data_IF_929566789839
#
_entry.id   IF_929566789839
#
_cell.length_a   1.000
_cell.length_b   1.000
_cell.length_c   1.000
_cell.angle_alpha   90.00
_cell.angle_beta   90.00
_cell.angle_gamma   90.00
#
_symmetry.space_group_name_H-M   'P 1'
#
loop_
_entity.id
_entity.type
_entity.pdbx_description
1 polymer ?
#
# COMPACT_ATOMS: atom_id res chain seq x y z
N UNK A 1 17.00 18.64 5.94
CA UNK A 1 17.87 18.26 4.72
C UNK A 1 16.12 18.73 4.04
N UNK A 2 16.38 18.60 2.98
CA UNK A 2 15.33 19.35 1.60
C UNK A 2 15.47 18.17 0.77
N UNK A 3 14.40 17.62 0.55
CA UNK A 3 13.96 16.33 -0.52
C UNK A 3 14.25 17.03 -1.79
N UNK A 4 15.26 16.25 -3.04
CA UNK A 4 15.10 16.07 -4.34
C UNK A 4 13.77 17.09 -4.99
N UNK A 5 12.78 16.27 -4.49
CA UNK A 5 11.67 16.95 -5.07
C UNK A 5 11.55 18.12 -4.76
N UNK A 6 11.34 18.45 -3.50
CA UNK A 6 11.61 19.64 -2.90
C UNK A 6 11.99 21.22 -2.88
N UNK A 7 13.07 20.43 -3.26
CA UNK A 7 14.55 21.53 -4.41
C UNK A 7 14.08 21.90 -5.67
N UNK A 8 13.49 20.58 -6.90
CA UNK A 8 13.32 20.95 -7.62
C UNK A 8 11.71 21.83 -7.76
N UNK A 9 11.06 21.72 -7.44
CA UNK A 9 9.31 22.15 -7.83
C UNK A 9 9.07 22.72 -6.48
N UNK A 10 10.22 23.93 -5.82
CA UNK A 10 9.66 24.78 -4.01
C UNK A 10 8.56 23.99 -3.64
N UNK A 11 8.12 23.44 -3.62
CA UNK A 11 6.88 22.41 -3.12
C UNK A 11 6.80 21.34 -2.70
N UNK A 12 6.37 20.52 -1.37
CA UNK A 12 6.21 19.64 -0.58
C UNK A 12 5.30 18.73 -1.56
N UNK A 13 5.87 17.82 -1.05
CA UNK A 13 5.13 16.38 -2.25
C UNK A 13 4.01 16.32 -1.19
N UNK A 14 2.98 16.05 -2.27
CA UNK A 14 1.35 15.65 -1.54
C UNK A 14 1.36 14.22 -1.36
N UNK A 15 1.33 13.93 -0.47
CA UNK A 15 1.33 12.64 0.73
C UNK A 15 -0.42 12.21 0.56
N UNK A 16 -1.17 13.34 1.15
CA UNK A 16 -2.49 12.70 0.91
C UNK A 16 -3.19 11.24 0.32
N UNK A 17 -2.04 10.72 -0.70
CA UNK A 17 -2.50 9.28 -1.22
C UNK A 17 -1.80 8.00 -0.41
N UNK A 18 -0.68 8.58 0.20
CA UNK A 18 0.34 7.33 0.37
C UNK A 18 -0.46 6.30 2.21
N UNK A 19 -0.44 5.47 1.72
CA UNK A 19 -1.24 4.74 2.99
C UNK A 19 -0.09 4.22 3.86
N UNK A 20 -0.75 4.97 5.72
CA UNK A 20 0.32 4.91 6.68
C UNK A 20 0.67 3.27 6.40
N UNK A 21 2.15 3.18 7.16
CA UNK A 21 2.79 2.33 7.32
C UNK A 21 1.77 1.38 8.34
N UNK A 22 1.53 -0.01 8.18
CA UNK A 22 0.68 -1.03 9.12
C UNK A 22 -1.07 -0.71 8.84
N UNK A 23 -1.20 0.32 8.13
CA UNK A 23 -2.58 0.46 7.84
C UNK A 23 -3.36 -0.96 7.38
N UNK A 24 -4.48 -1.17 8.13
CA UNK A 24 -5.31 -2.46 7.75
C UNK A 24 -5.71 -2.43 6.43
N UNK A 25 -5.51 -3.35 5.40
CA UNK A 25 -6.32 -3.08 4.25
C UNK A 25 -6.54 -4.46 3.46
N UNK A 26 -7.84 -4.86 2.39
CA UNK A 26 -8.04 -6.30 2.55
C UNK A 26 -7.69 -6.76 1.23
N UNK A 27 -6.91 -7.84 1.28
CA UNK A 27 -6.50 -8.80 -0.18
C UNK A 27 -7.61 -9.49 -0.06
N UNK A 28 -7.17 -9.60 -1.75
CA UNK A 28 -8.58 -10.33 -2.32
C UNK A 28 -7.78 -11.82 -2.42
N UNK A 29 -8.32 -13.30 -1.57
CA UNK A 29 -7.65 -14.57 -1.90
C UNK A 29 -9.35 -15.55 -2.40
N UNK A 30 -8.14 -15.68 -3.93
CA UNK A 30 -8.98 -16.48 -4.03
C UNK A 30 -9.32 -18.66 -4.27
N UNK A 31 -8.65 -18.99 -2.55
CA UNK A 31 -8.91 -19.77 -1.96
C UNK A 31 -10.09 -20.70 -1.44
N UNK A 32 -11.10 -19.45 -1.41
CA UNK A 32 -11.90 -20.17 -1.06
C UNK A 32 -12.94 -20.95 -1.70
N UNK A 33 -14.36 -21.13 -0.90
CA UNK A 33 -15.41 -21.83 -2.21
C UNK A 33 -16.61 -20.56 -1.90
N UNK A 34 -17.04 -20.56 -2.91
CA UNK A 34 -18.12 -19.54 -3.67
C UNK A 34 -19.21 -18.84 -2.51
N UNK A 35 -19.30 -19.29 -1.67
CA UNK A 35 -19.65 -18.59 -0.16
C UNK A 35 -19.08 -18.38 1.16
N UNK A 36 -16.87 -18.22 0.96
CA UNK A 36 -16.71 -17.96 2.14
C UNK A 36 -16.06 -16.66 1.59
N UNK A 37 -15.66 -16.14 2.36
CA UNK A 37 -15.34 -14.58 2.66
C UNK A 37 -14.36 -14.49 1.62
N UNK A 38 -13.99 -14.01 0.32
CA UNK A 38 -12.56 -13.86 -0.69
C UNK A 38 -11.39 -12.30 -0.66
N UNK A 39 -12.09 -12.27 0.83
CA UNK A 39 -11.17 -10.96 1.19
C UNK A 39 -10.51 -11.31 2.75
N UNK A 40 -9.01 -11.08 2.85
CA UNK A 40 -8.87 -11.44 4.26
C UNK A 40 -8.00 -10.05 4.33
N UNK A 41 -8.25 -10.08 5.63
CA UNK A 41 -7.03 -8.75 6.42
C UNK A 41 -5.74 -8.66 6.54
N UNK A 42 -5.25 -7.82 6.06
CA UNK A 42 -3.31 -7.48 6.18
C UNK A 42 -3.07 -6.47 6.68
N UNK A 43 -1.89 -6.08 6.58
CA UNK A 43 -1.21 -4.92 6.80
C UNK A 43 -0.39 -4.35 5.74
N UNK A 44 -0.50 -2.61 5.57
CA UNK A 44 -0.03 -2.67 4.45
C UNK A 44 1.59 -2.29 4.79
N UNK A 45 2.96 -2.94 3.87
CA UNK A 45 4.21 -2.85 4.13
C UNK A 45 4.34 -1.53 3.25
N UNK A 46 4.30 -1.21 2.24
CA UNK A 46 4.56 -0.61 1.17
C UNK A 46 4.32 -0.59 -0.40
N UNK A 47 5.00 -0.07 -1.16
CA UNK A 47 4.90 -0.10 -2.73
C UNK A 47 5.98 -1.29 -2.91
N UNK A 48 5.42 -2.38 -4.14
CA UNK A 48 6.52 -2.55 -4.51
C UNK A 48 7.61 -1.96 -5.14
N UNK A 49 8.79 -2.82 -5.45
CA UNK A 49 10.09 -2.15 -6.18
C UNK A 49 10.18 -2.28 -8.00
N UNK A 50 9.49 -3.42 -8.01
CA UNK A 50 9.33 -3.82 -9.71
C UNK A 50 8.54 -3.71 -10.30
N UNK A 51 7.20 -3.34 -9.60
CA UNK A 51 5.65 -3.09 -10.38
C UNK A 51 4.92 -2.29 -9.63
N UNK A 52 3.60 -1.82 -10.16
CA UNK A 52 3.17 -0.81 -9.63
C UNK A 52 2.03 -1.09 -8.62
N UNK A 53 2.32 -2.22 -7.89
CA UNK A 53 1.60 -3.02 -6.71
C UNK A 53 2.17 -2.64 -5.56
N UNK A 54 1.28 -2.83 -4.36
CA UNK A 54 1.22 -2.93 -3.02
C UNK A 54 1.98 -3.78 -2.31
N UNK A 55 2.64 -3.85 -1.27
CA UNK A 55 3.22 -5.24 -0.21
C UNK A 55 2.64 -4.97 0.50
N UNK A 56 1.84 -6.38 0.73
CA UNK A 56 0.77 -6.48 2.00
C UNK A 56 1.71 -7.12 3.01
N UNK A 57 1.65 -7.41 4.09
CA UNK A 57 1.76 -8.81 5.19
C UNK A 57 0.40 -9.31 5.44
N UNK A 58 -0.09 -10.73 5.15
CA UNK A 58 -1.02 -11.28 5.61
C UNK A 58 -0.76 -12.69 6.17
N UNK A 59 -1.48 -13.16 6.53
CA UNK A 59 -1.47 -14.60 7.74
C UNK A 59 -1.62 -15.79 6.06
#
# INVERSE_FOLDING_TARGET
>A
GKTLYEALNRQKPNLRGLHEWGCRVWVHDPSGSKLEPHAREGQWVGYDSESKGSRVYWP
#
